data_IF_713252614144
#
_entry.id   IF_713252614144
#
_cell.length_a   1.000
_cell.length_b   1.000
_cell.length_c   1.000
_cell.angle_alpha   90.00
_cell.angle_beta   90.00
_cell.angle_gamma   90.00
#
_symmetry.space_group_name_H-M   'P 1'
#
loop_
_entity.id
_entity.type
_entity.pdbx_description
1 polymer ?
#
# COMPACT_ATOMS: atom_id res chain seq x y z
N UNK A 1 -32.98 22.06 -10.84
CA UNK A 1 -32.04 21.17 -9.58
C UNK A 1 -30.86 21.58 -9.68
N UNK A 2 -30.35 21.12 -8.31
CA UNK A 2 -28.82 21.35 -8.52
C UNK A 2 -28.45 19.77 -8.34
N UNK A 3 -27.44 19.18 -9.44
CA UNK A 3 -26.88 18.14 -9.12
C UNK A 3 -26.46 17.74 -7.57
N UNK A 4 -25.94 18.43 -7.10
CA UNK A 4 -25.16 18.31 -5.74
C UNK A 4 -26.52 17.65 -4.82
N UNK A 5 -27.45 18.16 -4.71
CA UNK A 5 -28.39 17.80 -3.67
C UNK A 5 -29.16 15.93 -3.36
N UNK A 6 -28.86 15.23 -4.47
CA UNK A 6 -29.11 13.79 -4.49
C UNK A 6 -28.06 13.43 -3.93
N UNK A 7 -26.89 13.41 -4.19
CA UNK A 7 -25.63 12.92 -3.48
C UNK A 7 -25.50 12.55 -2.40
N UNK A 8 -25.91 14.14 -1.68
CA UNK A 8 -25.40 14.27 -0.39
C UNK A 8 -26.44 13.70 0.75
N UNK A 9 -27.47 13.13 -0.21
CA UNK A 9 -28.84 13.14 0.77
C UNK A 9 -28.63 11.52 0.66
N UNK A 10 -28.11 10.94 -0.68
CA UNK A 10 -27.60 9.56 -0.62
C UNK A 10 -26.81 8.83 0.36
N UNK A 11 -25.92 10.05 0.41
CA UNK A 11 -24.88 9.25 1.44
C UNK A 11 -25.51 9.79 2.50
N UNK A 12 -25.98 10.81 3.12
CA UNK A 12 -26.77 11.25 4.65
C UNK A 12 -27.58 10.17 5.00
N UNK A 13 -28.20 9.42 4.24
CA UNK A 13 -29.10 8.03 4.21
C UNK A 13 -28.22 7.03 4.49
N UNK A 14 -27.21 6.47 4.10
CA UNK A 14 -26.41 5.59 4.08
C UNK A 14 -25.95 5.27 5.61
N UNK A 15 -25.41 6.49 5.54
CA UNK A 15 -24.15 6.29 6.59
C UNK A 15 -25.04 5.70 8.27
N UNK A 16 -25.96 5.66 8.38
CA UNK A 16 -26.37 5.32 9.51
C UNK A 16 -26.33 3.73 9.53
N UNK A 17 -26.90 3.46 8.23
CA UNK A 17 -26.23 1.57 7.77
C UNK A 17 -24.91 1.33 8.04
N UNK A 18 -24.56 2.05 7.79
CA UNK A 18 -22.99 1.63 7.43
C UNK A 18 -22.35 2.04 8.73
N UNK A 19 -22.38 2.31 10.06
CA UNK A 19 -22.20 2.72 11.35
C UNK A 19 -22.29 1.39 11.90
N UNK A 20 -23.85 1.00 12.00
CA UNK A 20 -24.19 -0.16 12.10
C UNK A 20 -23.74 -1.32 11.75
N UNK A 21 -23.52 -1.31 10.49
CA UNK A 21 -22.29 -2.74 10.22
C UNK A 21 -21.03 -2.76 10.41
N UNK A 22 -20.60 -1.52 10.80
CA UNK A 22 -18.80 -1.61 11.13
C UNK A 22 -19.60 -1.97 13.10
N UNK A 23 -20.29 -1.59 13.35
CA UNK A 23 -20.17 -1.74 14.57
C UNK A 23 -20.59 -2.93 14.92
N UNK A 24 -21.27 -4.29 13.62
CA UNK A 24 -21.85 -5.70 14.19
C UNK A 24 -20.58 -6.44 14.51
N UNK A 25 -20.69 -7.64 14.90
CA UNK A 25 -19.83 -8.54 15.29
C UNK A 25 -19.67 -9.60 14.40
N UNK A 26 -20.13 -9.32 13.20
CA UNK A 26 -20.04 -10.44 12.35
C UNK A 26 -19.05 -10.00 11.24
N UNK A 27 -18.32 -10.64 10.57
CA UNK A 27 -17.33 -10.38 9.77
C UNK A 27 -18.13 -9.77 8.75
N UNK A 28 -18.93 -10.57 8.00
CA UNK A 28 -19.12 -9.55 6.65
C UNK A 28 -20.48 -9.12 6.56
N UNK A 29 -20.57 -8.88 7.66
CA UNK A 29 -21.41 -7.28 8.14
C UNK A 29 -20.50 -6.30 7.80
N UNK A 30 -19.41 -6.64 8.68
CA UNK A 30 -18.22 -5.33 8.74
C UNK A 30 -17.82 -5.08 7.40
N UNK A 31 -17.15 -6.15 6.53
CA UNK A 31 -16.91 -6.25 5.42
C UNK A 31 -17.54 -5.06 4.32
N UNK A 32 -18.72 -5.75 4.28
CA UNK A 32 -20.19 -4.62 3.47
C UNK A 32 -20.10 -3.25 4.04
N UNK A 33 -19.94 -2.86 5.62
CA UNK A 33 -19.95 -1.68 5.67
C UNK A 33 -18.60 -1.02 5.20
N UNK A 34 -17.50 -1.74 5.66
CA UNK A 34 -16.21 -1.14 5.17
C UNK A 34 -15.83 -0.57 3.49
N UNK A 35 -16.77 -1.56 2.80
CA UNK A 35 -16.69 -1.74 1.26
C UNK A 35 -17.56 -0.51 0.75
N UNK A 36 -18.84 -0.26 1.39
CA UNK A 36 -19.57 0.95 1.09
C UNK A 36 -18.90 2.36 1.58
N UNK A 37 -18.23 2.05 2.39
CA UNK A 37 -17.55 3.18 2.74
C UNK A 37 -16.43 3.50 2.24
N UNK A 38 -15.91 2.77 1.66
CA UNK A 38 -14.50 2.93 0.23
C UNK A 38 -14.98 3.38 -0.51
N UNK A 39 -16.34 2.94 -1.02
CA UNK A 39 -16.86 3.67 -2.32
C UNK A 39 -16.84 5.20 -1.34
N UNK A 40 -17.64 5.51 -0.73
CA UNK A 40 -17.45 7.10 -0.45
C UNK A 40 -16.22 7.94 -0.34
N UNK A 41 -15.06 7.03 0.56
CA UNK A 41 -14.40 7.56 0.53
C UNK A 41 -13.10 7.85 -0.83
N UNK A 42 -13.49 7.51 -2.14
CA UNK A 42 -12.86 7.72 -2.79
C UNK A 42 -13.57 9.40 -3.78
N UNK A 43 -14.83 9.48 -3.52
CA UNK A 43 -15.10 10.96 -3.60
C UNK A 43 -15.15 12.51 -2.52
N UNK A 44 -13.90 13.06 -2.63
CA UNK A 44 -13.59 14.01 -1.78
C UNK A 44 -14.33 14.58 -1.55
N UNK A 45 -15.84 15.43 -1.96
CA UNK A 45 -16.74 15.80 -1.75
C UNK A 45 -17.50 15.42 0.05
N UNK A 46 -17.37 14.16 -0.41
CA UNK A 46 -18.15 13.44 0.80
C UNK A 46 -17.18 12.72 2.28
N UNK A 47 -15.94 13.33 1.95
CA UNK A 47 -15.61 12.50 2.99
C UNK A 47 -15.32 13.02 4.52
N UNK A 48 -16.12 14.46 4.36
CA UNK A 48 -15.91 14.91 5.82
C UNK A 48 -17.04 14.26 6.56
N UNK A 49 -18.40 13.56 5.77
CA UNK A 49 -18.94 12.56 6.29
C UNK A 49 -18.67 11.00 6.68
N UNK A 50 -17.08 10.48 6.08
CA UNK A 50 -16.64 9.35 6.56
C UNK A 50 -15.35 9.71 7.38
N UNK A 51 -15.16 10.86 7.75
CA UNK A 51 -13.91 11.11 8.51
C UNK A 51 -14.11 10.78 10.04
N UNK A 52 -16.13 10.54 10.54
CA UNK A 52 -16.15 10.47 12.05
C UNK A 52 -16.18 9.12 12.13
N UNK A 53 -15.94 8.39 11.07
CA UNK A 53 -15.95 6.61 11.26
C UNK A 53 -14.46 6.15 11.28
N UNK A 54 -13.91 6.81 10.95
CA UNK A 54 -12.07 6.15 11.15
C UNK A 54 -12.12 5.62 12.27
N UNK A 55 -11.94 6.50 13.18
CA UNK A 55 -11.62 5.70 14.94
C UNK A 55 -12.21 4.13 14.69
N UNK A 56 -13.40 3.84 14.04
CA UNK A 56 -13.91 2.03 13.80
C UNK A 56 -12.86 1.54 13.50
N UNK A 57 -13.27 2.22 11.89
CA UNK A 57 -12.01 1.57 11.07
C UNK A 57 -10.62 1.08 12.01
N UNK A 58 -10.14 1.68 12.21
CA UNK A 58 -8.85 1.87 12.82
C UNK A 58 -8.65 0.81 13.92
N UNK A 59 -9.70 0.36 14.79
CA UNK A 59 -9.99 -0.71 15.54
C UNK A 59 -10.39 -1.77 14.62
N UNK A 60 -11.04 -2.02 13.41
CA UNK A 60 -10.97 -3.43 12.78
C UNK A 60 -9.70 -3.70 11.98
N UNK A 61 -8.79 -2.57 11.98
CA UNK A 61 -7.16 -3.38 11.57
C UNK A 61 -6.82 -4.07 12.28
N UNK A 62 -7.57 -4.49 13.86
CA UNK A 62 -7.07 -5.60 14.74
C UNK A 62 -8.21 -7.14 14.57
N UNK A 63 -9.07 -6.74 13.46
CA UNK A 63 -9.67 -8.12 13.37
C UNK A 63 -9.28 -8.66 12.37
N UNK A 64 -10.63 -10.30 12.28
CA UNK A 64 -9.65 -11.14 11.39
C UNK A 64 -9.25 -10.45 10.08
N UNK A 65 -8.42 -11.33 9.07
CA UNK A 65 -7.57 -10.98 8.11
C UNK A 65 -8.57 -10.30 6.82
N UNK A 66 -9.60 -10.96 6.49
CA UNK A 66 -10.59 -10.10 5.22
C UNK A 66 -11.00 -8.93 5.94
N UNK A 67 -11.71 -8.58 7.33
CA UNK A 67 -11.75 -7.45 7.20
C UNK A 67 -11.04 -6.16 8.23
N UNK A 68 -9.87 -6.76 8.20
CA UNK A 68 -8.67 -5.76 8.49
C UNK A 68 -7.61 -5.43 6.95
N UNK A 69 -8.06 -6.81 5.99
CA UNK A 69 -7.98 -5.50 4.98
C UNK A 69 -8.47 -4.80 4.32
N UNK A 70 -9.62 -5.24 4.08
CA UNK A 70 -10.57 -4.15 3.92
C UNK A 70 -10.45 -2.75 4.33
N UNK A 71 -10.55 -2.56 5.78
CA UNK A 71 -10.30 -1.43 6.46
C UNK A 71 -9.16 -0.94 6.24
N UNK A 72 -7.99 -1.45 6.00
CA UNK A 72 -6.41 -1.11 5.11
C UNK A 72 -7.30 -0.15 4.08
N UNK A 73 -7.58 -0.97 3.42
CA UNK A 73 -7.91 -0.30 1.80
C UNK A 73 -8.74 0.68 1.86
N UNK A 74 -9.95 0.60 2.80
CA UNK A 74 -10.64 2.28 2.97
C UNK A 74 -10.09 3.19 3.33
N UNK A 75 -8.78 3.09 4.44
CA UNK A 75 -8.08 3.97 5.01
C UNK A 75 -6.97 4.44 3.79
N UNK A 76 -6.31 3.61 2.83
CA UNK A 76 -5.85 3.94 2.13
C UNK A 76 -6.19 4.84 0.57
N UNK A 77 -7.95 4.66 0.01
CA UNK A 77 -8.54 5.50 -0.13
C UNK A 77 -9.05 6.83 0.32
N UNK A 78 -9.35 6.84 1.83
CA UNK A 78 -8.89 7.93 2.34
C UNK A 78 -7.78 9.48 2.36
N UNK A 79 -6.37 7.91 2.30
CA UNK A 79 -5.21 8.66 2.63
C UNK A 79 -5.38 9.27 0.97
N UNK A 80 -5.89 9.22 0.32
CA UNK A 80 -5.68 9.79 -1.59
C UNK A 80 -5.72 11.44 -1.09
N UNK A 81 -6.54 12.04 -0.49
CA UNK A 81 -6.67 13.49 -0.45
C UNK A 81 -5.85 13.83 1.05
N UNK A 82 -5.58 15.37 0.39
CA UNK A 82 -4.71 15.74 1.42
C UNK A 82 -5.65 16.33 2.63
N UNK A 83 -6.37 16.74 2.66
CA UNK A 83 -7.52 16.60 4.13
C UNK A 83 -7.88 14.80 4.86
N UNK A 84 -7.58 13.85 4.21
CA UNK A 84 -7.88 12.72 4.76
C UNK A 84 -6.58 12.13 5.44
N UNK A 85 -5.50 12.50 4.83
CA UNK A 85 -4.13 12.36 5.35
C UNK A 85 -3.87 13.14 6.78
N UNK A 86 -4.67 14.13 6.75
CA UNK A 86 -4.23 15.15 7.74
C UNK A 86 -4.72 14.34 8.80
N UNK A 87 -5.87 13.84 8.62
CA UNK A 87 -6.71 13.21 9.94
C UNK A 87 -6.24 12.03 9.94
N UNK A 88 -5.78 11.42 9.17
CA UNK A 88 -5.17 9.48 9.43
C UNK A 88 -4.02 9.77 10.46
N UNK A 89 -3.11 10.73 10.12
CA UNK A 89 -1.83 10.94 10.86
C UNK A 89 -2.08 11.62 12.39
N UNK A 90 -4.03 11.85 12.83
CA UNK A 90 -3.64 12.21 14.32
C UNK A 90 -4.64 10.88 14.48
N UNK A 91 -5.05 9.60 13.91
CA UNK A 91 -5.56 8.92 14.36
C UNK A 91 -4.68 7.88 15.28
N UNK A 92 -5.06 7.98 16.26
CA UNK A 92 -3.97 7.27 17.63
C UNK A 92 -4.11 5.46 17.17
N UNK A 93 -2.73 4.86 17.09
CA UNK A 93 -2.78 3.90 16.71
C UNK A 93 -2.75 3.25 15.39
N UNK A 94 -3.23 4.47 14.58
CA UNK A 94 -3.31 3.85 12.97
C UNK A 94 -2.02 2.86 12.33
N UNK A 95 -1.26 4.29 12.52
CA UNK A 95 0.49 3.55 11.81
C UNK A 95 0.82 2.28 12.80
N UNK A 96 1.02 2.54 14.08
CA UNK A 96 0.84 1.14 14.39
C UNK A 96 0.64 0.25 13.52
N UNK A 97 -0.98 -0.17 13.88
CA UNK A 97 -1.76 -0.95 13.15
C UNK A 97 -1.27 -1.61 11.76
N UNK A 98 -1.41 -0.35 10.91
CA UNK A 98 -0.78 -0.74 9.43
C UNK A 98 0.45 -0.76 9.48
N UNK A 99 1.88 -0.61 10.05
CA UNK A 99 2.99 -1.46 10.33
C UNK A 99 2.85 -2.78 10.40
N UNK A 100 2.04 -3.17 11.69
CA UNK A 100 1.83 -4.08 12.30
C UNK A 100 0.82 -5.46 10.93
N UNK A 101 0.33 -4.74 9.59
CA UNK A 101 -0.14 -5.32 8.66
C UNK A 101 1.01 -5.92 7.83
N UNK A 102 1.53 -4.71 7.73
CA UNK A 102 2.79 -4.87 6.63
C UNK A 102 4.02 -6.30 6.89
N UNK A 103 3.98 -5.96 8.47
CA UNK A 103 5.09 -7.23 9.02
C UNK A 103 4.45 -8.68 9.12
N UNK A 104 3.38 -8.60 8.65
CA UNK A 104 2.44 -10.39 8.46
C UNK A 104 3.13 -10.12 7.21
N UNK A 105 3.42 -9.83 5.83
CA UNK A 105 4.24 -10.57 4.83
C UNK A 105 3.23 -10.31 3.96
N UNK A 106 3.81 -10.17 2.74
CA UNK A 106 3.26 -10.49 1.23
C UNK A 106 1.86 -11.03 1.27
N UNK A 107 1.84 -12.27 2.25
CA UNK A 107 1.08 -13.19 1.58
C UNK A 107 -0.42 -13.18 2.75
N UNK A 108 -0.19 -12.21 3.98
CA UNK A 108 -1.37 -11.64 3.86
C UNK A 108 -2.54 -10.65 3.26
N UNK A 109 -3.57 -10.95 3.25
CA UNK A 109 -4.48 -10.03 2.26
C UNK A 109 -4.09 -8.77 2.98
N UNK A 110 -4.09 -8.14 3.97
CA UNK A 110 -3.94 -6.60 4.93
C UNK A 110 -2.59 -6.33 4.76
N UNK A 111 -1.34 -6.80 3.89
CA UNK A 111 -0.18 -6.19 3.86
C UNK A 111 -0.38 -5.14 2.81
N UNK A 112 -0.77 -5.54 1.58
CA UNK A 112 -1.27 -4.99 0.29
C UNK A 112 -1.44 -3.60 0.39
N UNK A 113 -2.83 -4.07 1.31
CA UNK A 113 -3.32 -2.81 1.25
C UNK A 113 -3.07 -1.82 2.80
N UNK A 114 -2.29 -2.55 3.37
CA UNK A 114 -1.85 -1.88 4.78
C UNK A 114 -0.50 -0.54 3.77
N UNK A 115 0.19 -1.48 3.06
CA UNK A 115 1.18 -0.77 2.62
C UNK A 115 0.64 0.17 1.53
N UNK A 116 -0.44 -0.24 0.69
CA UNK A 116 -0.93 1.27 -0.45
C UNK A 116 -1.47 2.27 0.82
N UNK A 117 -1.86 1.94 1.55
CA UNK A 117 -2.07 3.13 2.63
C UNK A 117 -1.10 3.73 3.27
N UNK A 118 0.00 2.93 3.71
CA UNK A 118 1.34 3.82 3.97
C UNK A 118 1.90 5.10 2.92
N UNK A 119 1.72 4.19 1.53
CA UNK A 119 2.24 4.68 0.65
C UNK A 119 1.32 6.04 0.17
N UNK A 120 -0.08 6.22 0.01
CA UNK A 120 -0.55 7.29 -0.03
C UNK A 120 -0.40 8.68 1.23
N UNK A 121 -0.39 7.56 2.85
CA UNK A 121 0.26 8.97 3.95
C UNK A 121 1.55 9.28 4.04
N UNK A 122 2.61 8.46 3.03
CA UNK A 122 3.70 9.60 2.75
C UNK A 122 4.18 10.25 1.53
N UNK A 123 2.80 10.53 1.44
CA UNK A 123 3.08 11.52 -0.02
C UNK A 123 2.98 13.25 1.16
N UNK A 124 2.57 12.95 2.28
CA UNK A 124 3.00 14.64 2.97
C UNK A 124 4.35 14.53 3.67
N UNK A 125 4.32 15.18 4.22
CA UNK A 125 5.87 15.42 5.07
C UNK A 125 5.56 14.81 6.53
N UNK A 126 4.83 15.34 7.17
CA UNK A 126 3.88 14.44 8.63
C UNK A 126 4.33 13.40 8.19
N UNK A 127 3.49 12.81 7.44
CA UNK A 127 3.05 11.47 7.05
C UNK A 127 4.60 10.81 6.85
N UNK A 128 5.24 11.39 6.22
CA UNK A 128 6.54 10.60 6.14
C UNK A 128 7.58 10.40 7.37
N UNK A 129 7.29 11.62 8.47
CA UNK A 129 7.82 11.72 9.66
C UNK A 129 7.09 10.29 10.45
N UNK A 130 5.53 10.73 10.81
CA UNK A 130 4.97 9.63 11.49
C UNK A 130 5.54 8.03 11.15
N UNK A 131 5.19 7.66 9.67
CA UNK A 131 5.82 6.29 9.22
C UNK A 131 7.26 5.60 9.83
N UNK A 132 8.02 6.66 10.01
CA UNK A 132 9.45 6.74 10.05
C UNK A 132 9.63 6.17 12.15
N UNK A 133 8.74 7.21 12.81
CA UNK A 133 8.40 6.88 13.81
C UNK A 133 7.72 5.67 13.97
N UNK A 134 6.96 5.16 13.59
CA UNK A 134 5.94 4.39 13.87
C UNK A 134 7.22 2.67 13.40
N UNK A 135 8.68 2.98 12.68
CA UNK A 135 9.37 1.76 12.69
C UNK A 135 8.92 1.27 10.99
N UNK A 136 7.59 1.93 10.50
CA UNK A 136 7.60 2.08 9.05
C UNK A 136 8.62 1.36 7.86
N UNK A 137 9.49 2.51 7.90
CA UNK A 137 10.45 2.70 7.19
C UNK A 137 11.12 0.70 6.91
N UNK A 138 11.46 0.14 8.41
CA UNK A 138 12.07 -1.58 8.37
C UNK A 138 10.85 -2.17 7.72
N UNK A 139 9.60 -1.82 8.48
CA UNK A 139 8.54 -2.73 7.77
C UNK A 139 8.33 -3.38 6.19
N UNK A 140 8.24 -1.93 5.80
CA UNK A 140 8.13 -2.05 4.05
C UNK A 140 9.18 -2.17 3.87
N UNK A 141 10.49 -2.22 4.22
CA UNK A 141 11.71 -3.00 3.29
C UNK A 141 11.56 -4.44 3.90
N UNK A 142 11.09 -4.80 4.92
CA UNK A 142 10.92 -6.64 4.88
C UNK A 142 10.13 -7.22 4.32
N UNK A 143 9.02 -6.35 3.90
CA UNK A 143 8.17 -7.25 3.09
C UNK A 143 7.82 -6.64 1.40
N UNK A 144 9.08 -5.89 1.06
CA UNK A 144 9.73 -5.91 0.02
C UNK A 144 10.68 -6.98 -0.38
N UNK A 145 11.91 -7.31 0.58
CA UNK A 145 12.72 -8.46 0.71
C UNK A 145 11.87 -9.84 0.82
N UNK A 146 10.72 -9.72 1.56
CA UNK A 146 10.06 -10.97 1.57
C UNK A 146 9.13 -11.42 0.52
N UNK A 147 9.26 -10.34 -0.81
CA UNK A 147 8.54 -10.39 -1.93
C UNK A 147 9.06 -11.30 -3.03
N UNK A 148 10.48 -11.06 -2.39
CA UNK A 148 11.61 -10.91 -3.77
C UNK A 148 11.88 -12.95 -4.20
N UNK A 149 11.95 -13.63 -3.52
CA UNK A 149 12.19 -15.07 -3.26
C UNK A 149 10.79 -15.72 -3.90
N UNK A 150 9.44 -15.62 -4.19
CA UNK A 150 8.31 -16.20 -4.82
C UNK A 150 8.51 -15.40 -6.15
N UNK A 151 8.80 -14.23 -6.17
CA UNK A 151 9.09 -13.50 -7.54
C UNK A 151 10.08 -13.92 -8.23
N UNK A 152 11.24 -14.42 -7.91
CA UNK A 152 12.45 -15.11 -8.58
C UNK A 152 11.97 -16.09 -8.97
N UNK A 153 11.17 -17.13 -8.43
CA UNK A 153 10.49 -18.60 -8.37
C UNK A 153 9.81 -18.06 -9.90
N UNK A 154 8.71 -17.33 -9.61
CA UNK A 154 7.87 -17.11 -10.74
C UNK A 154 8.80 -16.62 -12.52
N UNK A 155 9.29 -15.79 -12.19
CA UNK A 155 10.69 -15.61 -13.50
C UNK A 155 10.97 -16.21 -14.08
N UNK A 156 11.46 -16.90 -13.02
CA UNK A 156 12.07 -18.28 -13.75
C UNK A 156 11.55 -19.24 -14.06
N UNK A 157 9.96 -19.53 -13.88
CA UNK A 157 8.99 -20.05 -14.19
C UNK A 157 8.33 -19.54 -15.77
N UNK A 158 8.54 -18.59 -15.81
CA UNK A 158 8.04 -17.96 -16.88
C UNK A 158 9.23 -17.85 -18.33
N UNK A 159 10.38 -17.89 -17.62
CA UNK A 159 11.54 -18.01 -18.70
C UNK A 159 11.73 -19.44 -19.19
N UNK A 160 11.41 -20.71 -18.14
CA UNK A 160 11.38 -21.92 -18.91
C UNK A 160 9.94 -22.51 -19.71
N UNK A 161 8.94 -21.82 -19.46
CA UNK A 161 7.24 -22.24 -20.39
C UNK A 161 8.22 -21.22 -21.84
N UNK A 162 8.39 -20.36 -21.74
CA UNK A 162 8.51 -19.56 -22.69
C UNK A 162 9.74 -20.15 -23.77
N UNK A 163 11.28 -20.76 -23.34
CA UNK A 163 11.81 -21.69 -23.99
C UNK A 163 10.95 -23.16 -24.45
N UNK A 164 9.96 -24.26 -23.75
CA UNK A 164 9.12 -24.91 -24.64
C UNK A 164 8.22 -24.24 -25.17
N UNK A 165 7.79 -23.02 -25.53
CA UNK A 165 7.11 -22.96 -26.20
C UNK A 165 7.60 -22.64 -27.84
N UNK A 166 8.76 -22.34 -27.94
CA UNK A 166 9.71 -22.29 -29.08
C UNK A 166 9.73 -23.23 -30.43
N UNK A 167 8.88 -24.30 -29.83
CA UNK A 167 8.98 -25.44 -30.75
C UNK A 167 7.38 -26.04 -31.16
N UNK A 168 6.46 -24.77 -31.13
CA UNK A 168 4.99 -25.00 -31.79
C UNK A 168 4.71 -23.72 -32.12
N UNK A 169 4.66 -23.73 -33.79
CA UNK A 169 3.95 -23.06 -34.05
C UNK A 169 2.72 -22.92 -34.39
N UNK A 170 2.16 -21.72 -33.61
CA UNK A 170 0.38 -21.61 -33.28
C UNK A 170 0.45 -20.29 -32.76
N UNK A 171 -1.33 -19.19 -32.88
CA UNK A 171 -1.61 -18.72 -33.06
C UNK A 171 -1.56 -17.88 -31.52
N UNK A 172 -0.81 -16.84 -31.47
CA UNK A 172 -0.81 -15.59 -30.55
C UNK A 172 -2.54 -15.89 -29.36
N UNK A 173 -1.90 -16.54 -28.32
CA UNK A 173 -2.83 -16.07 -27.02
C UNK A 173 -2.49 -15.07 -26.29
N UNK A 174 -4.46 -14.20 -26.22
CA UNK A 174 -4.49 -13.43 -25.71
C UNK A 174 -3.83 -13.34 -24.42
N UNK A 175 -2.66 -11.97 -24.32
CA UNK A 175 -3.08 -11.80 -22.63
C UNK A 175 -4.09 -11.43 -21.91
N UNK A 176 -4.49 -12.70 -21.30
CA UNK A 176 -5.38 -12.59 -20.56
C UNK A 176 -5.38 -11.23 -19.27
N UNK A 177 -6.42 -10.36 -19.36
CA UNK A 177 -6.87 -9.64 -18.10
C UNK A 177 -6.13 -10.14 -16.47
N UNK A 178 -5.46 -9.01 -15.98
CA UNK A 178 -5.29 -8.85 -14.63
C UNK A 178 -5.92 -9.96 -14.07
N UNK A 179 -5.48 -10.44 -13.43
CA UNK A 179 -5.68 -11.14 -11.88
C UNK A 179 -4.62 -10.58 -11.45
N UNK A 180 -4.28 -9.19 -10.43
CA UNK A 180 -3.21 -9.06 -9.89
C UNK A 180 -2.30 -9.90 -9.17
N UNK A 181 -1.32 -10.43 -9.43
CA UNK A 181 -0.24 -10.80 -8.50
C UNK A 181 -0.31 -10.16 -7.05
N UNK A 182 -0.84 -10.97 -5.92
CA UNK A 182 -0.72 -10.15 -4.92
C UNK A 182 0.54 -10.11 -4.16
N UNK A 183 1.59 -11.10 -4.74
CA UNK A 183 2.94 -10.29 -4.39
C UNK A 183 3.45 -9.20 -5.02
N UNK A 184 3.26 -8.78 -6.29
CA UNK A 184 3.84 -7.89 -7.18
C UNK A 184 2.58 -6.65 -6.41
N UNK A 185 1.93 -6.79 -6.45
CA UNK A 185 1.07 -5.44 -5.70
C UNK A 185 1.19 -5.37 -4.54
N UNK A 186 1.57 -6.22 -3.13
CA UNK A 186 2.03 -5.84 -2.29
C UNK A 186 3.49 -5.11 -2.30
N UNK A 187 4.31 -5.76 -2.71
CA UNK A 187 5.82 -5.05 -3.37
C UNK A 187 5.50 -3.92 -3.99
N UNK A 188 4.82 -3.79 -4.92
CA UNK A 188 4.72 -2.06 -5.43
C UNK A 188 4.50 -1.15 -4.81
N UNK A 189 3.35 -1.67 -3.83
CA UNK A 189 2.53 -0.53 -2.46
C UNK A 189 4.22 -0.33 -2.09
N UNK A 190 4.22 -1.05 -1.37
CA UNK A 190 5.73 -0.64 -0.28
C UNK A 190 6.72 -0.17 -1.23
N UNK A 191 7.25 -0.63 -2.06
CA UNK A 191 8.04 0.53 -3.13
C UNK A 191 7.80 1.95 -3.31
N UNK A 192 6.20 1.88 -3.66
CA UNK A 192 5.78 3.42 -3.80
C UNK A 192 5.94 4.45 -2.14
N UNK A 193 5.26 3.47 -1.01
CA UNK A 193 5.99 4.19 0.26
C UNK A 193 7.12 4.56 0.07
N UNK A 194 8.24 3.37 -0.40
CA UNK A 194 9.57 3.78 0.21
C UNK A 194 10.41 4.95 -0.71
N UNK A 195 9.25 5.00 -1.91
CA UNK A 195 9.85 6.00 -3.34
C UNK A 195 9.45 7.36 -2.72
N UNK A 196 8.53 7.53 -2.22
CA UNK A 196 7.89 8.41 -1.31
C UNK A 196 8.54 9.14 -0.08
N UNK A 197 9.10 8.26 0.90
CA UNK A 197 9.90 8.54 1.81
C UNK A 197 11.50 9.00 1.51
N UNK A 198 11.80 9.01 -0.09
CA UNK A 198 13.05 9.16 -0.12
C UNK A 198 13.08 10.48 -0.30
N UNK A 199 12.31 11.85 0.36
CA UNK A 199 12.40 12.97 0.20
C UNK A 199 12.70 13.87 1.43
N UNK A 200 13.60 12.81 2.10
CA UNK A 200 14.00 13.03 3.44
C UNK A 200 15.11 12.49 3.91
N UNK A 201 16.64 13.15 4.09
CA UNK A 201 17.73 12.57 4.16
C UNK A 201 17.95 11.76 5.20
N UNK A 202 17.25 11.56 6.53
CA UNK A 202 17.14 10.55 7.46
C UNK A 202 16.51 9.29 6.94
N UNK A 203 15.69 9.30 6.25
CA UNK A 203 14.91 8.28 5.45
C UNK A 203 15.99 7.17 4.87
N UNK A 204 16.78 8.07 3.97
CA UNK A 204 17.64 7.62 2.51
C UNK A 204 18.70 7.12 3.85
N UNK A 205 19.56 7.70 4.72
CA UNK A 205 19.95 6.80 5.78
C UNK A 205 19.80 5.70 6.02
N UNK A 206 18.03 5.65 6.84
CA UNK A 206 17.68 4.40 7.02
C UNK A 206 17.73 3.26 6.10
N UNK A 207 17.32 3.83 5.17
CA UNK A 207 17.67 2.95 4.09
C UNK A 207 18.40 1.83 3.49
N UNK A 208 19.44 2.83 3.14
CA UNK A 208 20.87 2.40 2.91
C UNK A 208 21.30 1.22 3.99
N UNK A 209 21.42 1.62 5.39
CA UNK A 209 22.03 1.50 6.54
C UNK A 209 21.01 -0.17 6.56
N UNK A 210 20.15 -0.04 5.93
CA UNK A 210 19.40 -1.87 6.24
C UNK A 210 19.45 -2.29 4.98
N UNK A 211 20.04 -2.36 3.89
CA UNK A 211 20.50 -2.74 3.07
C UNK A 211 19.62 -2.57 1.57
N UNK A 212 18.73 -1.83 1.25
CA UNK A 212 18.10 -1.58 0.29
C UNK A 212 18.23 -2.23 -1.17
N UNK A 213 19.12 -1.43 -1.08
CA UNK A 213 20.52 -0.88 -2.74
C UNK A 213 20.21 -2.61 -3.32
N UNK A 214 20.77 -3.26 -2.22
CA UNK A 214 20.59 -4.59 -2.43
C UNK A 214 19.65 -5.01 -3.29
N UNK A 215 18.32 -5.20 -2.64
CA UNK A 215 17.36 -5.61 -2.44
C UNK A 215 16.82 -4.70 -4.15
N UNK A 216 17.10 -3.82 -3.88
CA UNK A 216 16.42 -3.06 -5.45
C UNK A 216 17.40 -3.58 -6.60
N UNK A 217 18.45 -4.33 -7.09
CA UNK A 217 18.85 -4.26 -7.58
C UNK A 217 18.42 -6.12 -8.78
N UNK A 218 17.80 -6.99 -7.79
CA UNK A 218 17.15 -8.05 -7.73
C UNK A 218 15.27 -7.53 -8.83
N UNK A 219 14.76 -6.67 -7.91
CA UNK A 219 14.20 -6.23 -8.17
C UNK A 219 13.76 -5.82 -9.53
N UNK A 220 14.82 -4.59 -9.93
CA UNK A 220 15.14 -4.54 -11.34
C UNK A 220 14.92 -5.49 -12.38
N UNK A 221 15.62 -6.98 -12.05
CA UNK A 221 16.03 -7.56 -13.25
C UNK A 221 14.52 -8.69 -13.60
N UNK A 222 13.35 -8.28 -12.60
CA UNK A 222 12.06 -8.90 -12.73
C UNK A 222 10.73 -8.13 -13.14
N UNK A 223 11.53 -6.83 -14.13
CA UNK A 223 10.47 -6.54 -15.05
C UNK A 223 9.81 -7.30 -15.93
N UNK A 224 9.83 -8.27 -16.44
CA UNK A 224 9.21 -9.30 -16.84
C UNK A 224 7.94 -9.56 -15.82
N UNK A 225 8.02 -9.50 -14.78
CA UNK A 225 6.96 -10.10 -13.57
C UNK A 225 6.02 -8.71 -13.58
N UNK A 226 6.77 -7.58 -13.37
CA UNK A 226 5.82 -6.33 -12.92
C UNK A 226 7.38 -5.08 -13.56
N UNK A 227 6.21 -4.35 -14.47
CA UNK A 227 7.19 -3.37 -14.88
C UNK A 227 7.25 -2.62 -14.20
N UNK A 228 5.85 -2.00 -13.30
CA UNK A 228 5.66 -0.70 -12.17
C UNK A 228 6.77 -0.77 -11.02
N UNK A 229 6.76 -2.75 -10.47
CA UNK A 229 7.86 -2.40 -9.25
C UNK A 229 9.01 -2.14 -9.87
N UNK A 230 9.54 -2.75 -11.30
CA UNK A 230 10.96 -2.03 -11.94
C UNK A 230 11.36 -0.68 -11.74
N UNK A 231 10.52 -0.36 -12.66
CA UNK A 231 10.54 1.07 -12.76
C UNK A 231 10.46 1.64 -10.93
N UNK A 232 9.56 1.64 -9.85
CA UNK A 232 10.45 2.14 -8.22
C UNK A 232 11.52 2.13 -8.63
N UNK A 233 11.80 0.49 -8.19
CA UNK A 233 13.17 -0.32 -7.66
C UNK A 233 13.99 0.68 -8.41
N UNK A 234 14.53 1.17 -10.10
CA UNK A 234 15.63 1.68 -10.65
C UNK A 234 15.48 3.23 -9.70
N UNK A 235 14.04 3.97 -9.73
CA UNK A 235 14.44 5.03 -9.23
C UNK A 235 14.50 5.45 -7.69
N UNK A 236 14.17 3.97 -6.98
CA UNK A 236 15.14 4.06 -5.32
C UNK A 236 16.52 3.76 -5.29
N UNK A 237 16.97 3.11 -6.44
CA UNK A 237 18.55 3.07 -6.44
C UNK A 237 19.12 3.96 -6.92
N UNK A 238 18.27 5.31 -7.57
CA UNK A 238 19.24 6.46 -8.06
C UNK A 238 19.29 6.97 -7.03
N UNK A 239 18.52 7.13 -6.22
CA UNK A 239 17.99 8.28 -4.88
C UNK A 239 18.97 7.87 -4.03
N UNK A 240 19.02 6.35 -3.91
CA UNK A 240 19.92 6.24 -2.62
C UNK A 240 21.66 6.20 -3.03
N UNK A 241 21.80 6.48 -4.59
CA UNK A 241 23.08 6.46 -4.60
C UNK A 241 23.20 8.21 -4.83
N UNK A 242 22.65 9.18 -5.09
CA UNK A 242 22.92 10.69 -5.52
C UNK A 242 22.98 11.19 -4.28
N UNK A 243 22.94 10.54 -2.81
CA UNK A 243 23.38 11.04 -1.25
C UNK A 243 24.69 11.19 -1.13
N UNK A 244 25.90 12.12 -1.06
CA UNK A 244 27.28 12.37 -1.06
C UNK A 244 27.32 11.19 0.28
N UNK A 245 28.14 10.60 0.04
CA UNK A 245 29.20 9.50 1.33
C UNK A 245 29.29 10.41 2.10
N UNK A 246 29.77 11.89 2.03
CA UNK A 246 30.62 12.90 2.30
C UNK A 246 30.24 13.58 3.37
N UNK A 247 29.33 12.96 4.26
CA UNK A 247 29.55 13.83 6.09
C UNK A 247 30.14 13.09 7.12
N UNK A 248 30.83 11.78 6.83
CA UNK A 248 31.56 11.68 7.76
C UNK A 248 33.37 12.69 7.78
N UNK A 249 33.11 13.84 7.96
CA UNK A 249 34.74 14.61 8.06
C UNK A 249 34.44 14.42 9.64
N UNK A 250 35.19 13.09 10.05
CA UNK A 250 35.78 13.60 11.69
C UNK A 250 36.52 15.23 11.77
N UNK A 251 35.49 15.82 13.31
CA UNK A 251 36.24 16.54 14.12
C UNK A 251 36.01 16.66 15.05
#
# INVERSE_FOLDING_TARGET
MAPGSSEANQVTAALPTIERQLAADHESLQEEGIKQLKELALHCRVLPAVLPLLPRLVQLLKSGNSVRGAAAGTLAAVALSAEGRAVLERQEGLLVNLVACVTEGWASPAAESAACSLMNIAASSSGKTAIRNAEGIKALMALVEDCVPPLEKELAQARRTSIMSTTQDGPRSSRSSSSSNPKAAACTSALGALMNLLGDSQHITTMQQAGLAAVMEKLQAMAAVDEAMAHRATFITSRLSATPRDSILVL
#
